data_IF_761968556072
#
_entry.id   IF_761968556072
#
_cell.length_a   1.000
_cell.length_b   1.000
_cell.length_c   1.000
_cell.angle_alpha   90.00
_cell.angle_beta   90.00
_cell.angle_gamma   90.00
#
_symmetry.space_group_name_H-M   'P 1'
#
loop_
_entity.id
_entity.type
_entity.pdbx_description
1 polymer ?
#
# COMPACT_ATOMS: atom_id res chain seq x y z
N UNK A 1 59.66 -62.18 5.30
CA UNK A 1 59.78 -62.81 4.83
C UNK A 1 60.42 -61.35 3.50
N UNK A 2 61.17 -61.43 2.88
CA UNK A 2 61.68 -60.51 1.97
C UNK A 2 61.31 -60.60 0.50
N UNK A 3 61.42 -59.56 -0.02
CA UNK A 3 60.37 -58.51 -1.14
C UNK A 3 60.76 -59.04 -2.73
N UNK A 4 59.91 -58.66 -3.33
CA UNK A 4 60.46 -58.15 -5.13
C UNK A 4 59.43 -57.33 -5.88
N UNK A 5 59.56 -55.94 -6.25
CA UNK A 5 60.41 -55.23 -7.18
C UNK A 5 59.02 -55.71 -8.49
N UNK A 6 59.34 -54.27 -9.13
CA UNK A 6 60.19 -53.60 -9.76
C UNK A 6 59.40 -51.96 -10.08
N UNK A 7 60.06 -51.06 -10.31
CA UNK A 7 59.41 -49.54 -11.20
C UNK A 7 59.99 -49.79 -12.52
N UNK A 8 59.82 -49.17 -13.08
CA UNK A 8 59.84 -47.20 -13.22
C UNK A 8 59.34 -46.14 -13.89
N UNK A 9 60.05 -45.57 -13.64
CA UNK A 9 60.13 -43.87 -14.50
C UNK A 9 59.24 -42.97 -14.80
N UNK A 10 59.37 -41.80 -14.09
CA UNK A 10 59.38 -40.79 -14.22
C UNK A 10 58.84 -39.86 -15.46
N UNK A 11 58.48 -38.55 -15.74
CA UNK A 11 58.52 -37.62 -16.58
C UNK A 11 57.74 -36.80 -16.71
N UNK A 12 57.61 -35.31 -16.45
CA UNK A 12 57.16 -34.24 -16.45
C UNK A 12 56.45 -33.44 -16.99
N UNK A 13 55.39 -32.67 -16.80
CA UNK A 13 54.39 -31.64 -17.38
C UNK A 13 53.78 -30.72 -16.35
N UNK A 14 54.48 -29.64 -16.15
CA UNK A 14 53.99 -29.00 -15.35
C UNK A 14 53.35 -28.00 -16.43
N UNK A 15 51.73 -27.52 -16.51
CA UNK A 15 51.11 -26.85 -17.13
C UNK A 15 49.72 -26.31 -16.35
N UNK A 16 50.24 -24.72 -16.04
CA UNK A 16 49.28 -23.74 -16.33
C UNK A 16 47.31 -24.01 -15.37
N UNK A 17 47.16 -23.38 -14.84
CA UNK A 17 45.73 -23.09 -14.39
C UNK A 17 44.66 -22.82 -15.23
N UNK A 18 43.52 -23.49 -15.33
CA UNK A 18 42.59 -23.17 -15.94
C UNK A 18 41.46 -22.88 -14.90
N UNK A 19 40.76 -21.82 -14.09
CA UNK A 19 39.86 -22.03 -13.56
C UNK A 19 38.35 -22.03 -13.91
N UNK A 20 38.17 -23.09 -13.07
CA UNK A 20 36.40 -23.78 -13.35
C UNK A 20 36.18 -22.44 -12.81
N UNK A 21 35.14 -21.74 -13.22
CA UNK A 21 33.99 -20.92 -13.19
C UNK A 21 32.64 -21.90 -12.24
N UNK A 22 32.55 -21.53 -11.10
CA UNK A 22 32.06 -22.26 -10.49
C UNK A 22 30.17 -22.18 -10.75
N UNK A 23 29.79 -23.33 -11.48
CA UNK A 23 28.21 -23.18 -11.96
C UNK A 23 26.97 -22.38 -11.15
N UNK A 24 26.38 -21.08 -11.75
CA UNK A 24 25.31 -20.66 -11.46
C UNK A 24 24.58 -21.57 -10.31
N UNK A 25 24.98 -20.66 -8.78
CA UNK A 25 23.70 -20.79 -8.01
C UNK A 25 22.25 -19.95 -8.25
N UNK A 26 21.60 -20.89 -8.54
CA UNK A 26 20.12 -20.24 -9.09
C UNK A 26 19.69 -19.58 -7.62
N UNK A 27 20.09 -18.18 -7.26
CA UNK A 27 19.28 -17.69 -6.79
C UNK A 27 18.19 -16.54 -7.31
N UNK A 28 17.25 -17.74 -7.40
CA UNK A 28 15.85 -17.10 -7.68
C UNK A 28 15.13 -16.64 -6.39
N UNK A 29 15.33 -15.86 -5.98
CA UNK A 29 14.64 -14.76 -4.67
C UNK A 29 13.24 -15.32 -5.00
N UNK A 30 12.12 -15.52 -3.93
CA UNK A 30 10.74 -16.47 -4.58
C UNK A 30 10.05 -14.89 -4.96
N UNK A 31 9.48 -15.16 -6.01
CA UNK A 31 8.77 -14.02 -6.97
C UNK A 31 7.49 -13.77 -5.94
N UNK A 32 7.52 -12.92 -4.99
CA UNK A 32 6.62 -11.95 -4.29
C UNK A 32 5.23 -12.21 -5.06
N UNK A 33 4.17 -12.68 -4.66
CA UNK A 33 3.13 -12.77 -5.53
C UNK A 33 2.67 -11.20 -5.95
N UNK A 34 2.43 -11.05 -6.84
CA UNK A 34 2.08 -9.92 -7.44
C UNK A 34 0.62 -9.33 -6.38
N UNK A 35 0.77 -8.10 -6.28
CA UNK A 35 -0.55 -8.02 -5.13
C UNK A 35 -1.83 -7.33 -6.41
N UNK A 36 -2.64 -8.25 -6.76
CA UNK A 36 -3.85 -8.04 -7.31
C UNK A 36 -4.59 -6.68 -6.61
N UNK A 37 -4.69 -5.95 -7.08
CA UNK A 37 -5.97 -4.97 -7.36
C UNK A 37 -7.38 -5.42 -6.45
N UNK A 38 -7.70 -5.01 -4.87
CA UNK A 38 -8.40 -5.98 -4.38
C UNK A 38 -10.15 -5.15 -5.25
N UNK A 39 -10.10 -4.39 -5.89
CA UNK A 39 -11.42 -3.75 -6.92
C UNK A 39 -11.22 -5.00 -8.20
N UNK A 40 -10.34 -5.79 -8.54
CA UNK A 40 -10.00 -7.16 -9.35
C UNK A 40 -10.75 -8.38 -9.16
N UNK A 41 -11.20 -8.55 -7.60
CA UNK A 41 -11.99 -9.18 -7.40
C UNK A 41 -13.23 -9.98 -7.69
N UNK A 42 -13.85 -10.78 -8.62
CA UNK A 42 -14.89 -10.93 -8.70
C UNK A 42 -16.13 -10.51 -8.02
N UNK A 43 -15.75 -11.23 -7.02
CA UNK A 43 -17.20 -10.39 -6.19
C UNK A 43 -17.77 -9.01 -5.97
N UNK A 44 -16.62 -7.71 -6.55
CA UNK A 44 -16.56 -6.84 -6.82
C UNK A 44 -16.99 -6.25 -8.49
N UNK A 45 -17.23 -7.05 -9.16
CA UNK A 45 -17.27 -6.55 -10.87
C UNK A 45 -18.85 -5.73 -11.27
N UNK A 46 -19.72 -6.20 -10.12
CA UNK A 46 -20.83 -5.44 -10.57
C UNK A 46 -20.94 -4.28 -9.94
N UNK A 47 -20.32 -4.13 -8.64
CA UNK A 47 -20.25 -2.87 -7.69
C UNK A 47 -19.39 -1.72 -8.79
N UNK A 48 -18.11 -2.76 -9.42
CA UNK A 48 -17.51 -1.46 -10.06
C UNK A 48 -18.06 -1.06 -11.61
N UNK A 49 -18.91 -1.75 -11.89
CA UNK A 49 -19.70 -1.48 -13.53
C UNK A 49 -20.56 -0.59 -12.92
N UNK A 50 -21.33 0.11 -11.86
CA UNK A 50 -22.12 0.96 -11.57
C UNK A 50 -21.65 2.15 -11.12
N UNK A 51 -20.12 2.08 -10.34
CA UNK A 51 -19.17 3.13 -10.00
C UNK A 51 -18.75 4.11 -11.24
N UNK A 52 -20.05 4.81 -11.65
CA UNK A 52 -19.61 6.01 -12.76
C UNK A 52 -18.60 7.01 -12.49
N UNK A 53 -18.26 7.23 -11.34
CA UNK A 53 -17.38 8.10 -10.83
C UNK A 53 -16.16 7.93 -10.15
N UNK A 54 -15.80 6.60 -9.97
CA UNK A 54 -14.95 5.90 -9.51
C UNK A 54 -13.44 6.51 -9.11
N UNK A 55 -13.42 6.33 -7.83
CA UNK A 55 -11.88 7.28 -7.16
C UNK A 55 -11.86 8.93 -7.45
N UNK A 56 -13.17 9.52 -8.33
CA UNK A 56 -13.08 10.95 -8.42
C UNK A 56 -13.48 11.55 -6.82
N UNK A 57 -13.10 12.84 -6.68
CA UNK A 57 -13.21 13.54 -5.38
C UNK A 57 -15.27 13.73 -6.00
N UNK A 58 -16.01 13.34 -4.56
CA UNK A 58 -17.15 13.87 -4.78
C UNK A 58 -17.30 15.57 -4.70
N UNK A 59 -18.60 16.56 -5.50
CA UNK A 59 -18.46 17.78 -4.62
C UNK A 59 -18.28 17.82 -3.16
N UNK A 60 -17.68 18.60 -2.70
CA UNK A 60 -17.06 19.40 -1.40
C UNK A 60 -16.79 18.41 -0.76
N UNK A 61 -16.05 17.11 -0.95
CA UNK A 61 -15.40 15.87 -0.46
C UNK A 61 -14.49 16.29 0.66
N UNK A 62 -13.34 17.15 -0.08
CA UNK A 62 -12.21 17.52 0.01
C UNK A 62 -12.48 18.91 1.71
N UNK A 63 -13.19 19.80 0.83
CA UNK A 63 -13.40 20.26 1.69
C UNK A 63 -14.18 20.36 3.02
N UNK A 64 -14.98 18.97 2.84
CA UNK A 64 -15.62 18.38 4.22
C UNK A 64 -14.05 17.51 5.39
N UNK A 65 -13.48 16.71 4.42
CA UNK A 65 -12.26 15.92 5.06
C UNK A 65 -11.50 16.77 5.72
N UNK A 66 -10.97 18.30 5.08
CA UNK A 66 -9.88 19.40 5.27
C UNK A 66 -11.04 19.78 6.45
N UNK A 67 -11.97 20.66 6.38
CA UNK A 67 -12.44 21.58 6.92
C UNK A 67 -13.67 21.51 7.79
N UNK A 68 -14.43 20.51 7.64
CA UNK A 68 -15.16 19.57 8.37
C UNK A 68 -16.57 20.59 7.91
N UNK A 69 -18.12 19.54 8.31
CA UNK A 69 -18.61 20.03 7.88
C UNK A 69 -19.93 21.17 9.15
N UNK A 70 -18.98 21.26 9.55
CA UNK A 70 -19.46 22.19 10.85
C UNK A 70 -20.26 21.34 11.81
N UNK A 71 -20.71 20.08 11.67
CA UNK A 71 -21.66 19.19 12.47
C UNK A 71 -20.87 17.70 13.34
N UNK A 72 -19.82 18.49 13.15
CA UNK A 72 -18.45 17.26 13.79
C UNK A 72 -18.07 16.39 13.15
N UNK A 73 -18.54 16.23 11.64
CA UNK A 73 -17.97 15.24 10.56
C UNK A 73 -16.78 15.74 9.96
N UNK A 74 -15.51 14.95 9.89
CA UNK A 74 -14.14 15.74 8.82
C UNK A 74 -13.38 16.62 10.11
N UNK A 75 -13.21 17.58 9.52
CA UNK A 75 -12.09 18.34 10.09
C UNK A 75 -10.84 17.94 10.41
N UNK A 76 -9.95 17.25 9.49
CA UNK A 76 -8.83 16.35 9.81
C UNK A 76 -7.28 17.16 9.60
N UNK A 77 -7.48 18.27 9.45
CA UNK A 77 -6.24 19.24 8.87
C UNK A 77 -5.27 19.70 10.16
N UNK A 78 -3.83 19.42 9.89
CA UNK A 78 -2.88 19.69 11.23
C UNK A 78 -3.06 20.34 11.94
N UNK A 79 -3.43 21.67 11.59
CA UNK A 79 -4.09 22.45 12.41
C UNK A 79 -5.62 22.46 12.94
N UNK A 80 -6.46 21.52 13.38
CA UNK A 80 -7.34 21.07 13.47
C UNK A 80 -7.62 21.23 15.23
N UNK A 81 -8.14 21.85 16.30
CA UNK A 81 -8.27 21.72 17.20
C UNK A 81 -9.48 21.00 18.14
N UNK A 82 -10.30 20.01 16.90
CA UNK A 82 -11.53 19.23 17.29
C UNK A 82 -11.45 18.28 18.00
N UNK A 83 -12.03 18.46 18.92
CA UNK A 83 -11.96 16.73 20.25
C UNK A 83 -12.07 15.52 19.54
N UNK A 84 -10.83 14.69 19.84
CA UNK A 84 -11.23 13.06 19.35
C UNK A 84 -10.93 12.88 17.95
N UNK A 85 -10.50 14.02 17.19
CA UNK A 85 -10.49 14.07 15.80
C UNK A 85 -8.80 13.33 15.38
N UNK A 86 -8.81 12.31 14.42
CA UNK A 86 -7.53 12.13 13.91
C UNK A 86 -7.07 13.12 12.79
N UNK A 87 -5.94 13.86 12.77
CA UNK A 87 -4.94 14.93 12.35
C UNK A 87 -3.98 14.46 11.32
N UNK A 88 -3.71 14.92 10.20
CA UNK A 88 -3.10 14.62 9.01
C UNK A 88 -1.52 15.28 9.61
N UNK A 89 -0.48 14.45 9.24
CA UNK A 89 0.93 14.75 9.44
C UNK A 89 0.95 16.08 9.48
N UNK A 90 1.85 17.69 10.14
CA UNK A 90 2.16 18.57 9.90
C UNK A 90 3.12 19.03 9.13
N UNK A 91 2.48 19.93 8.03
CA UNK A 91 2.77 20.46 6.69
C UNK A 91 2.43 19.66 5.20
N UNK A 92 1.48 18.74 5.49
CA UNK A 92 0.32 17.99 4.84
C UNK A 92 -0.28 19.05 4.17
N UNK A 93 -0.65 18.56 2.88
CA UNK A 93 -1.72 19.58 1.95
C UNK A 93 -2.92 19.37 1.92
N UNK A 94 -3.85 19.86 0.94
CA UNK A 94 -5.89 19.04 0.85
C UNK A 94 -4.79 18.49 -0.61
N UNK A 95 -3.85 18.86 -1.44
CA UNK A 95 -3.44 18.63 -2.66
C UNK A 95 -2.98 17.06 -2.66
N UNK A 96 -2.12 16.93 -1.17
CA UNK A 96 -1.66 15.74 -0.95
C UNK A 96 -1.99 14.42 -0.50
N UNK A 97 -3.44 15.11 0.37
CA UNK A 97 -4.34 14.13 0.30
C UNK A 97 -5.14 13.73 -0.31
N UNK A 98 -5.96 14.69 -1.03
CA UNK A 98 -6.37 14.74 -2.27
C UNK A 98 -5.72 13.24 -3.38
N UNK A 99 -4.32 13.82 -3.53
CA UNK A 99 -3.71 12.20 -4.32
C UNK A 99 -3.70 10.76 -3.86
N UNK A 100 -3.68 10.89 -2.62
CA UNK A 100 -3.68 9.79 -1.68
C UNK A 100 -5.01 9.21 -2.03
N UNK A 101 -5.80 9.95 -1.55
CA UNK A 101 -7.39 9.08 -1.66
C UNK A 101 -7.84 8.86 -3.09
N UNK A 102 -7.49 9.28 -3.91
CA UNK A 102 -7.67 9.02 -4.86
C UNK A 102 -6.84 8.00 -5.67
N UNK A 103 -5.65 7.25 -5.50
CA UNK A 103 -5.07 6.60 -5.17
C UNK A 103 -5.39 5.19 -4.27
N UNK A 104 -5.77 5.29 -3.14
CA UNK A 104 -5.95 5.02 -2.06
C UNK A 104 -8.20 3.96 -2.77
N UNK A 105 -8.49 4.85 -3.23
CA UNK A 105 -9.82 4.43 -3.93
C UNK A 105 -9.81 3.47 -5.26
N UNK A 106 -8.76 3.50 -5.96
CA UNK A 106 -8.79 3.08 -6.93
C UNK A 106 -7.92 1.76 -6.91
N UNK A 107 -7.41 1.67 -6.05
CA UNK A 107 -6.10 1.03 -5.58
C UNK A 107 -5.80 0.60 -4.11
N UNK A 108 -6.65 0.45 -3.48
CA UNK A 108 -6.74 0.02 -1.84
C UNK A 108 -5.22 -0.95 -1.24
N UNK A 109 -4.76 -0.89 0.04
CA UNK A 109 -4.08 -2.24 0.21
C UNK A 109 -5.50 -3.35 1.09
N UNK A 110 -6.54 -2.48 1.63
CA UNK A 110 -7.27 -3.41 1.88
C UNK A 110 -8.57 -3.84 0.78
N UNK A 111 -8.99 -5.34 1.50
CA UNK A 111 -10.09 -5.38 0.91
C UNK A 111 -11.42 -4.35 1.08
N UNK A 112 -12.51 -3.99 -0.20
CA UNK A 112 -13.19 -3.17 0.06
C UNK A 112 -14.73 -3.69 0.76
N UNK A 113 -14.73 -2.63 1.74
CA UNK A 113 -15.88 -3.19 2.66
C UNK A 113 -17.37 -2.39 2.69
N UNK A 114 -18.45 -2.58 2.79
CA UNK A 114 -19.35 -2.33 1.92
C UNK A 114 -19.77 -1.19 3.43
N UNK A 115 -20.73 -0.01 3.63
CA UNK A 115 -20.74 0.98 5.10
C UNK A 115 -21.74 0.31 5.36
N UNK A 116 -21.71 0.16 6.83
CA UNK A 116 -22.97 -0.22 7.88
C UNK A 116 -24.31 0.48 7.69
N UNK A 117 -24.16 1.83 7.47
CA UNK A 117 -25.48 2.42 7.19
C UNK A 117 -26.09 3.12 6.38
N UNK A 118 -25.09 2.72 5.15
CA UNK A 118 -25.78 3.46 3.67
C UNK A 118 -24.93 2.92 2.92
N UNK A 119 -25.40 3.21 1.28
CA UNK A 119 -24.76 2.75 0.18
C UNK A 119 -23.44 3.16 -0.10
N UNK A 120 -22.75 2.41 -0.91
CA UNK A 120 -21.38 2.37 -0.93
C UNK A 120 -20.15 1.42 -0.21
N UNK A 121 -18.95 1.65 -0.23
CA UNK A 121 -17.65 1.04 0.48
C UNK A 121 -16.96 2.18 1.20
N UNK A 122 -15.89 1.44 1.95
CA UNK A 122 -15.04 1.95 3.12
C UNK A 122 -13.40 1.13 2.42
N UNK A 123 -12.85 1.72 2.31
CA UNK A 123 -11.11 0.97 2.36
C UNK A 123 -10.14 2.01 3.00
N UNK A 124 -8.89 1.16 2.87
CA UNK A 124 -7.88 1.76 3.22
C UNK A 124 -6.56 1.25 2.28
N UNK A 125 -5.55 2.34 2.60
CA UNK A 125 -4.67 2.11 1.90
C UNK A 125 -3.47 3.08 2.61
N UNK A 126 -2.09 2.86 2.43
CA UNK A 126 -1.06 3.76 2.71
C UNK A 126 -0.23 4.13 1.76
N UNK A 127 -0.24 5.50 1.94
CA UNK A 127 0.54 6.14 0.80
C UNK A 127 1.64 7.16 1.92
N UNK A 128 2.73 6.91 1.28
CA UNK A 128 3.83 8.00 2.02
C UNK A 128 4.05 8.02 3.54
N UNK A 129 3.78 6.58 3.85
CA UNK A 129 3.85 5.76 5.37
C UNK A 129 2.83 6.42 6.14
N UNK A 130 1.66 6.80 5.42
CA UNK A 130 0.15 7.49 5.87
C UNK A 130 -0.97 6.62 5.91
N UNK A 131 -1.16 5.71 6.82
CA UNK A 131 -2.69 5.03 6.40
C UNK A 131 -3.95 5.92 6.59
N UNK A 132 -4.35 5.79 5.48
CA UNK A 132 -5.71 6.57 5.46
C UNK A 132 -6.82 5.46 4.79
N UNK A 133 -8.19 6.11 5.86
CA UNK A 133 -9.78 4.99 5.36
C UNK A 133 -10.06 5.84 4.52
N UNK A 134 -10.91 5.66 3.54
CA UNK A 134 -11.30 6.48 2.39
C UNK A 134 -12.65 6.00 2.24
N UNK A 135 -13.82 6.79 2.17
CA UNK A 135 -14.98 6.50 2.22
C UNK A 135 -15.62 6.86 0.67
N UNK A 136 -16.53 6.06 -0.05
CA UNK A 136 -16.68 6.13 -1.15
C UNK A 136 -18.33 5.80 -1.07
N UNK A 137 -19.27 6.99 -2.31
CA UNK A 137 -20.82 6.36 -2.40
C UNK A 137 -21.03 5.41 -3.67
N UNK A 138 -21.98 5.23 -3.69
CA UNK A 138 -22.33 3.91 -4.49
C UNK A 138 -21.51 4.41 -6.23
N UNK A 139 -21.79 5.58 -6.18
CA UNK A 139 -21.27 5.98 -7.84
C UNK A 139 -19.19 6.01 -7.65
N UNK A 140 -18.64 5.08 -6.71
CA UNK A 140 -17.66 5.03 -6.54
C UNK A 140 -17.07 6.72 -6.40
N UNK A 141 -17.45 7.69 -6.36
CA UNK A 141 -16.75 8.76 -6.07
C UNK A 141 -16.81 8.61 -4.46
N UNK A 142 -15.28 9.84 -4.51
CA UNK A 142 -15.04 9.93 -2.70
C UNK A 142 -15.60 11.13 -2.05
N UNK A 143 -16.58 10.41 -0.69
CA UNK A 143 -17.20 11.34 0.11
C UNK A 143 -16.64 11.87 1.11
N UNK A 144 -15.73 11.47 1.45
CA UNK A 144 -14.97 11.19 2.74
C UNK A 144 -13.92 10.46 3.11
N UNK A 145 -13.48 10.58 4.32
CA UNK A 145 -11.89 9.55 4.80
C UNK A 145 -11.72 10.45 5.63
N UNK A 146 -10.71 9.76 6.65
CA UNK A 146 -9.29 10.14 7.67
C UNK A 146 -8.38 9.88 7.41
N UNK A 147 -7.19 10.01 8.25
CA UNK A 147 -5.72 9.66 8.56
C UNK A 147 -6.39 8.67 9.68
N UNK A 148 -6.00 7.64 9.24
CA UNK A 148 -6.21 6.35 10.82
C UNK A 148 -4.61 6.44 11.37
N UNK A 149 -3.39 6.32 10.69
CA UNK A 149 -2.09 6.42 11.22
C UNK A 149 -0.87 6.39 10.57
N UNK A 150 0.24 6.36 11.11
CA UNK A 150 1.66 6.91 10.07
C UNK A 150 2.07 8.03 10.86
N UNK A 151 3.28 8.05 11.05
CA UNK A 151 4.41 9.03 11.63
C UNK A 151 3.33 10.52 11.50
N UNK A 152 3.53 11.63 12.39
CA UNK A 152 2.90 12.33 12.73
C UNK A 152 1.46 12.41 12.28
N UNK A 153 0.72 11.43 12.66
CA UNK A 153 -0.74 11.50 12.59
C UNK A 153 -1.07 11.82 14.36
N UNK A 154 -1.58 12.46 14.57
CA UNK A 154 -2.15 12.53 15.96
C UNK A 154 -3.25 12.23 15.97
N UNK A 155 -4.11 12.58 17.47
CA UNK A 155 -5.33 12.17 18.05
C UNK A 155 -5.66 13.37 18.68
N UNK A 156 -6.64 14.21 18.50
CA UNK A 156 -6.87 15.42 19.78
C UNK A 156 -7.60 14.77 20.78
N UNK A 157 -7.44 15.28 21.91
CA UNK A 157 -8.06 14.38 23.38
C UNK A 157 -9.84 14.29 23.14
N UNK A 158 -10.29 13.47 23.67
CA UNK A 158 -11.71 13.67 23.85
C UNK A 158 -12.62 15.13 24.22
N UNK A 159 -13.36 15.20 24.60
CA UNK A 159 -14.21 16.64 25.13
C UNK A 159 -14.28 16.29 26.21
#
# INVERSE_FOLDING_TARGET
MMPKRVGPAQQHGIKRAQEGRPKDADTSEPEVPKRTNPWDDPDFADARYDMRRFGEMGAGAMDKIWDGDGLGNGNHKPSSTEPGKTLFPPGTTKAQVEAWFKSIATNPDSRPQARAHGDGWRVTGTRDGITCVVILDKDGSISGGFPLSGEGVTTNPPA
#
